data_IF_202947823009
#
_entry.id   IF_202947823009
#
_cell.length_a   1.000
_cell.length_b   1.000
_cell.length_c   1.000
_cell.angle_alpha   90.00
_cell.angle_beta   90.00
_cell.angle_gamma   90.00
#
_symmetry.space_group_name_H-M   'P 1'
#
loop_
_entity.id
_entity.type
_entity.pdbx_description
1 polymer ?
#
# COMPACT_ATOMS: atom_id res chain seq x y z
N UNK A 1 -31.27 -4.77 -6.69
CA UNK A 1 -31.14 -3.74 -5.54
C UNK A 1 -30.22 -2.69 -5.71
N UNK A 2 -30.39 -1.58 -5.35
CA UNK A 2 -29.58 -0.78 -5.21
C UNK A 2 -28.64 -0.08 -4.01
N UNK A 3 -27.40 -0.79 -3.60
CA UNK A 3 -26.67 -0.48 -2.42
C UNK A 3 -27.23 -0.01 -1.35
N UNK A 4 -27.56 1.08 -1.16
CA UNK A 4 -28.35 1.83 -0.42
C UNK A 4 -29.62 1.37 0.29
N UNK A 5 -30.28 0.29 -0.56
CA UNK A 5 -31.10 -0.49 -0.44
C UNK A 5 -30.90 -1.82 0.66
N UNK A 6 -29.52 -2.31 0.32
CA UNK A 6 -28.83 -3.15 0.93
C UNK A 6 -28.37 -2.88 2.38
N UNK A 7 -27.91 -1.60 2.28
CA UNK A 7 -27.26 -0.95 3.56
C UNK A 7 -28.82 -0.63 4.02
N UNK A 8 -29.77 -0.56 3.98
CA UNK A 8 -30.30 -0.18 5.22
C UNK A 8 -31.30 -1.90 5.45
N UNK A 9 -31.28 -2.12 4.81
CA UNK A 9 -32.15 -3.74 4.93
C UNK A 9 -31.21 -4.28 6.05
N UNK A 10 -29.52 -4.52 5.91
CA UNK A 10 -28.56 -4.67 6.25
C UNK A 10 -27.82 -4.00 7.71
N UNK A 11 -27.78 -2.72 7.90
CA UNK A 11 -27.55 -1.51 8.78
C UNK A 11 -27.36 -2.20 9.90
N UNK A 12 -28.12 -3.20 11.07
CA UNK A 12 -27.80 -3.55 12.01
C UNK A 12 -26.54 -4.30 12.08
N UNK A 13 -26.61 -5.17 11.39
CA UNK A 13 -25.43 -6.23 11.10
C UNK A 13 -24.20 -5.28 11.07
N UNK A 14 -24.19 -4.55 9.73
CA UNK A 14 -22.79 -3.82 9.05
C UNK A 14 -22.50 -3.16 10.38
N UNK A 15 -23.51 -2.60 11.54
CA UNK A 15 -23.19 -1.66 12.52
C UNK A 15 -22.77 -2.43 13.79
N UNK A 16 -23.06 -4.01 13.75
CA UNK A 16 -22.81 -4.37 14.59
C UNK A 16 -21.78 -5.15 15.06
N UNK A 17 -21.13 -5.03 13.68
CA UNK A 17 -19.16 -5.22 13.33
C UNK A 17 -18.54 -3.94 13.45
N UNK A 18 -18.79 -3.17 12.26
CA UNK A 18 -18.25 -1.66 12.34
C UNK A 18 -17.94 -0.81 13.42
N UNK A 19 -19.32 -0.66 14.21
CA UNK A 19 -18.78 -0.02 15.64
C UNK A 19 -18.72 -0.49 16.78
N UNK A 20 -17.83 -1.81 16.57
CA UNK A 20 -17.39 -2.62 17.89
C UNK A 20 -15.52 -2.82 17.88
N UNK A 21 -15.03 -1.44 18.44
CA UNK A 21 -13.63 -2.12 18.75
C UNK A 21 -13.42 -3.63 18.93
N UNK A 22 -13.87 -4.16 20.12
CA UNK A 22 -13.60 -5.14 20.37
C UNK A 22 -13.97 -6.45 19.26
N UNK A 23 -15.11 -6.39 18.88
CA UNK A 23 -15.29 -7.48 17.55
C UNK A 23 -14.21 -7.12 16.52
N UNK A 24 -13.62 -6.12 16.14
CA UNK A 24 -13.11 -5.76 15.14
C UNK A 24 -11.33 -6.29 15.13
N UNK A 25 -11.18 -5.80 16.59
CA UNK A 25 -9.42 -6.67 17.31
C UNK A 25 -9.52 -7.85 17.38
N UNK A 26 -11.13 -8.79 17.65
CA UNK A 26 -10.94 -10.07 17.91
C UNK A 26 -10.99 -10.39 16.19
N UNK A 27 -11.46 -10.48 15.14
CA UNK A 27 -11.26 -10.29 14.05
C UNK A 27 -10.31 -10.82 13.78
N UNK A 28 -9.70 -9.66 13.79
CA UNK A 28 -7.91 -8.93 13.18
C UNK A 28 -7.36 -10.05 13.99
N UNK A 29 -7.20 -10.58 15.59
CA UNK A 29 -6.69 -10.98 16.20
C UNK A 29 -6.39 -12.79 15.76
N UNK A 30 -8.05 -13.09 15.61
CA UNK A 30 -8.24 -14.43 15.01
C UNK A 30 -7.93 -14.96 13.80
N UNK A 31 -7.80 -13.93 12.82
CA UNK A 31 -7.19 -13.45 11.53
C UNK A 31 -5.83 -14.28 11.44
N UNK A 32 -4.95 -14.25 11.96
CA UNK A 32 -3.48 -14.38 12.34
C UNK A 32 -3.28 -16.11 13.15
N UNK A 33 -4.80 -16.94 13.26
CA UNK A 33 -4.47 -17.61 13.97
C UNK A 33 -5.91 -17.87 14.87
N UNK A 34 -5.75 -19.01 15.72
CA UNK A 34 -6.74 -19.54 16.69
C UNK A 34 -5.95 -19.05 18.47
N UNK A 35 -6.80 -18.65 19.12
CA UNK A 35 -6.50 -17.73 20.39
C UNK A 35 -7.42 -18.19 21.66
N UNK A 36 -6.46 -18.61 22.35
CA UNK A 36 -7.83 -18.24 23.95
C UNK A 36 -8.05 -17.09 24.84
N UNK A 37 -9.12 -17.49 25.28
CA UNK A 37 -9.34 -16.07 25.69
C UNK A 37 -8.42 -15.14 26.52
N UNK A 38 -7.29 -15.58 27.12
CA UNK A 38 -6.49 -14.99 27.89
C UNK A 38 -5.55 -14.26 26.34
N UNK A 39 -5.16 -15.03 25.86
CA UNK A 39 -4.65 -14.30 24.73
C UNK A 39 -5.17 -13.15 24.15
N UNK A 40 -6.65 -12.98 23.83
CA UNK A 40 -7.33 -12.05 23.49
C UNK A 40 -7.37 -11.19 24.17
N UNK A 41 -7.69 -10.99 25.40
CA UNK A 41 -7.33 -10.09 26.67
C UNK A 41 -6.32 -9.53 26.34
N UNK A 42 -5.33 -10.12 26.31
CA UNK A 42 -3.92 -9.22 25.91
C UNK A 42 -3.59 -8.16 25.13
N UNK A 43 -4.20 -9.57 24.10
CA UNK A 43 -4.01 -8.20 22.82
C UNK A 43 -4.99 -7.28 22.72
N UNK A 44 -6.42 -7.21 23.13
CA UNK A 44 -7.40 -6.18 23.05
C UNK A 44 -7.27 -5.60 24.42
N UNK A 45 -6.18 -5.49 25.47
CA UNK A 45 -6.49 -4.75 26.59
C UNK A 45 -7.68 -4.68 27.05
N UNK A 46 -8.45 -5.70 27.00
CA UNK A 46 -10.08 -6.07 27.51
C UNK A 46 -10.03 -7.10 29.12
N UNK A 47 -11.01 -7.16 29.15
CA UNK A 47 -11.12 -7.94 30.46
C UNK A 47 -12.26 -8.90 30.01
N UNK A 48 -12.61 -10.12 30.49
CA UNK A 48 -13.49 -11.26 30.28
C UNK A 48 -15.05 -11.30 30.01
N UNK A 49 -15.41 -10.32 30.99
CA UNK A 49 -16.75 -9.97 30.93
C UNK A 49 -16.74 -9.14 30.13
N UNK A 50 -15.99 -8.31 29.25
CA UNK A 50 -16.12 -7.59 28.42
C UNK A 50 -15.98 -7.89 26.77
N UNK A 51 -15.20 -8.92 26.66
CA UNK A 51 -15.01 -9.99 25.92
C UNK A 51 -16.30 -10.97 25.71
N UNK A 52 -16.69 -11.70 26.08
CA UNK A 52 -17.51 -12.90 25.92
C UNK A 52 -18.62 -12.37 25.49
N UNK A 53 -19.33 -11.38 26.12
CA UNK A 53 -20.89 -10.71 25.00
C UNK A 53 -20.04 -10.78 23.38
N UNK A 54 -19.20 -9.97 23.37
CA UNK A 54 -18.69 -10.23 21.91
C UNK A 54 -18.46 -10.73 21.32
N UNK A 55 -17.53 -11.73 21.63
CA UNK A 55 -17.09 -13.43 21.16
C UNK A 55 -18.38 -14.17 20.49
N UNK A 56 -19.54 -14.19 21.76
CA UNK A 56 -20.86 -14.58 22.04
C UNK A 56 -21.76 -14.22 20.80
N UNK A 57 -21.25 -12.62 20.05
CA UNK A 57 -22.54 -12.39 19.28
C UNK A 57 -21.28 -12.44 17.73
N UNK A 58 -19.92 -12.99 18.01
CA UNK A 58 -19.51 -12.96 16.71
C UNK A 58 -19.69 -14.69 16.06
N UNK A 59 -20.00 -15.34 17.64
CA UNK A 59 -20.44 -17.07 17.11
C UNK A 59 -21.75 -16.74 16.81
N UNK A 60 -22.61 -16.27 17.42
CA UNK A 60 -23.80 -16.29 16.65
C UNK A 60 -24.26 -15.84 15.53
N UNK A 61 -23.08 -15.42 14.99
CA UNK A 61 -23.23 -14.47 13.82
C UNK A 61 -22.61 -15.71 12.68
N UNK A 62 -21.98 -16.72 13.22
CA UNK A 62 -21.10 -17.93 12.74
C UNK A 62 -19.58 -17.10 12.05
N UNK A 63 -19.69 -16.53 12.85
CA UNK A 63 -17.62 -15.57 12.37
C UNK A 63 -16.61 -16.56 12.76
N UNK A 64 -17.07 -16.82 14.39
CA UNK A 64 -16.19 -16.93 15.26
C UNK A 64 -16.66 -18.62 15.65
N UNK A 65 -16.05 -19.75 16.21
CA UNK A 65 -16.06 -20.49 16.66
C UNK A 65 -15.29 -21.44 17.82
N UNK A 66 -15.87 -22.23 18.63
CA UNK A 66 -14.88 -22.79 19.97
C UNK A 66 -14.27 -23.65 19.29
N UNK A 67 -12.99 -23.50 19.24
CA UNK A 67 -12.12 -25.22 19.17
C UNK A 67 -11.55 -25.73 20.44
N UNK A 68 -12.05 -26.28 21.44
CA UNK A 68 -11.46 -26.91 22.47
C UNK A 68 -11.89 -25.58 23.38
N UNK A 69 -10.35 -25.16 24.08
CA UNK A 69 -9.92 -24.03 25.03
C UNK A 69 -10.31 -22.58 24.29
N UNK A 70 -10.22 -22.44 22.82
CA UNK A 70 -9.60 -21.68 22.28
C UNK A 70 -10.44 -21.29 21.21
N UNK A 71 -10.48 -20.07 20.16
CA UNK A 71 -11.32 -19.74 19.40
C UNK A 71 -10.50 -19.55 18.13
N UNK A 72 -11.29 -19.75 17.16
CA UNK A 72 -11.01 -19.20 15.69
C UNK A 72 -12.22 -18.61 14.55
N UNK A 73 -11.66 -18.38 13.88
CA UNK A 73 -12.55 -17.90 12.30
C UNK A 73 -12.89 -18.73 11.94
N UNK A 74 -14.53 -19.23 11.95
CA UNK A 74 -14.90 -19.93 10.66
C UNK A 74 -14.65 -19.14 9.37
N UNK A 75 -14.74 -20.52 7.81
CA UNK A 75 -14.71 -19.58 6.65
C UNK A 75 -15.17 -17.98 6.66
N UNK A 76 -16.81 -18.20 7.04
CA UNK A 76 -17.02 -17.00 7.22
C UNK A 76 -16.55 -15.96 7.71
N UNK A 77 -16.27 -16.26 8.77
CA UNK A 77 -15.52 -15.50 9.61
C UNK A 77 -14.19 -15.07 9.14
N UNK A 78 -13.42 -15.89 8.32
CA UNK A 78 -12.05 -15.30 7.40
C UNK A 78 -12.60 -14.34 6.49
N UNK A 79 -13.39 -14.45 5.29
CA UNK A 79 -13.75 -13.73 4.45
C UNK A 79 -14.42 -11.89 5.31
N UNK A 80 -15.03 -12.34 6.33
CA UNK A 80 -15.40 -10.91 7.04
C UNK A 80 -13.97 -10.39 7.42
N UNK A 81 -12.79 -10.98 8.12
CA UNK A 81 -11.88 -10.68 8.80
C UNK A 81 -10.95 -10.02 7.91
N UNK A 82 -11.02 -10.32 6.73
CA UNK A 82 -10.03 -9.59 5.48
C UNK A 82 -10.59 -8.76 4.93
N UNK A 83 -11.75 -8.51 4.95
CA UNK A 83 -12.41 -7.22 4.52
C UNK A 83 -12.11 -6.39 5.64
N UNK A 84 -12.49 -6.78 6.67
CA UNK A 84 -11.71 -5.78 8.05
C UNK A 84 -10.39 -5.27 8.45
N UNK A 85 -9.43 -6.30 8.04
CA UNK A 85 -8.20 -6.27 8.14
C UNK A 85 -7.61 -5.04 6.67
N UNK A 86 -8.57 -5.16 5.03
CA UNK A 86 -8.27 -4.05 4.14
C UNK A 86 -9.16 -2.65 4.66
N UNK A 87 -10.10 -2.53 5.32
CA UNK A 87 -10.71 -1.44 6.01
C UNK A 87 -9.77 -0.60 6.92
N UNK A 88 -9.03 -1.58 7.76
CA UNK A 88 -8.33 -0.84 8.78
C UNK A 88 -6.91 -0.75 7.73
N UNK A 89 -6.48 -1.27 7.19
CA UNK A 89 -4.83 -1.00 6.30
C UNK A 89 -5.52 0.19 5.78
N UNK A 90 -6.76 0.41 5.20
CA UNK A 90 -6.33 1.62 4.15
C UNK A 90 -6.91 3.00 4.78
N UNK A 91 -7.58 2.64 5.82
CA UNK A 91 -7.43 3.96 6.79
C UNK A 91 -6.14 4.28 7.73
N UNK A 92 -5.44 3.49 7.84
CA UNK A 92 -4.28 3.45 8.18
C UNK A 92 -3.36 4.35 7.26
N UNK A 93 -3.15 3.95 6.03
CA UNK A 93 -2.32 4.96 5.16
C UNK A 93 -2.81 5.90 4.85
N UNK A 94 -4.60 5.85 4.83
CA UNK A 94 -4.87 7.36 4.50
C UNK A 94 -4.24 8.41 5.85
N UNK A 95 -4.41 8.31 6.70
CA UNK A 95 -3.87 8.33 8.28
C UNK A 95 -3.05 9.17 8.49
N UNK A 96 -1.87 7.86 8.15
CA UNK A 96 -0.52 8.25 8.10
C UNK A 96 0.22 9.49 7.23
N UNK A 97 -0.65 9.92 6.16
CA UNK A 97 -0.28 10.63 5.12
C UNK A 97 -0.83 11.82 4.93
N UNK A 98 -1.95 11.73 5.30
CA UNK A 98 -3.47 12.18 5.18
C UNK A 98 -3.37 13.90 4.19
N UNK A 99 -2.28 15.00 4.33
CA UNK A 99 -1.44 15.88 3.59
C UNK A 99 -1.43 15.79 2.32
N UNK A 100 -0.23 14.38 2.52
CA UNK A 100 0.29 14.18 1.64
C UNK A 100 -0.67 13.87 0.30
N UNK A 101 -1.79 13.15 0.29
CA UNK A 101 -2.72 13.00 0.02
C UNK A 101 -3.70 13.70 -0.84
N UNK A 102 -3.81 14.41 -0.02
CA UNK A 102 -5.26 15.51 -0.15
C UNK A 102 -4.23 16.60 -1.21
N UNK A 103 -2.85 17.04 -1.41
CA UNK A 103 -2.31 17.55 -1.86
C UNK A 103 -1.76 17.08 -3.62
N UNK A 104 -1.80 15.77 -3.55
CA UNK A 104 -1.62 15.40 -5.08
C UNK A 104 -2.66 14.83 -5.49
N UNK A 105 -2.05 14.46 -6.89
CA UNK A 105 -3.30 14.06 -7.72
C UNK A 105 -3.17 12.45 -7.72
N UNK A 106 -4.43 12.02 -7.56
CA UNK A 106 -4.35 10.60 -7.53
C UNK A 106 -4.83 9.45 -8.81
N UNK A 107 -6.03 10.64 -9.02
CA UNK A 107 -6.61 10.45 -10.58
C UNK A 107 -5.89 9.59 -11.57
N UNK A 108 -4.38 9.72 -11.87
CA UNK A 108 -3.63 8.86 -12.78
C UNK A 108 -3.64 7.56 -11.68
N UNK A 109 -3.72 7.18 -11.14
CA UNK A 109 -3.57 5.75 -10.48
C UNK A 109 -4.96 4.96 -11.09
N UNK A 110 -4.54 3.50 -11.18
CA UNK A 110 -5.52 2.38 -11.40
C UNK A 110 -6.11 2.42 -10.43
N UNK A 111 -7.91 2.24 -10.47
CA UNK A 111 -8.19 1.81 -9.12
C UNK A 111 -8.31 0.77 -8.51
N UNK A 112 -7.62 -0.14 -8.56
CA UNK A 112 -7.00 -1.47 -7.84
C UNK A 112 -5.83 -1.17 -7.05
N UNK A 113 -4.93 -0.50 -7.85
CA UNK A 113 -3.55 0.27 -6.85
C UNK A 113 -4.05 1.17 -5.81
N UNK A 114 -5.62 2.26 -6.08
CA UNK A 114 -5.65 3.45 -4.88
C UNK A 114 -6.34 2.58 -3.69
N UNK A 115 -7.12 1.15 -4.32
CA UNK A 115 -7.79 0.52 -2.94
C UNK A 115 -6.71 -0.28 -2.44
N UNK A 116 -5.50 -0.12 -2.65
CA UNK A 116 -4.19 -0.71 -1.74
C UNK A 116 -3.24 0.54 -1.11
N UNK A 117 -3.55 1.23 -1.03
CA UNK A 117 -2.91 3.08 -1.11
C UNK A 117 -2.83 2.85 0.58
N UNK A 118 -3.48 2.31 1.50
CA UNK A 118 -3.22 1.60 2.62
C UNK A 118 -2.05 0.76 3.31
N UNK A 119 -1.08 0.27 2.03
CA UNK A 119 0.04 -0.52 1.85
C UNK A 119 1.56 0.30 2.25
N UNK A 120 0.82 1.51 1.99
CA UNK A 120 2.25 3.02 2.28
C UNK A 120 2.26 3.16 3.62
N UNK A 121 1.28 2.43 4.56
CA UNK A 121 1.33 3.27 5.96
C UNK A 121 2.35 3.54 6.55
N UNK A 122 3.50 2.87 6.19
CA UNK A 122 4.72 2.84 7.45
C UNK A 122 5.90 3.22 6.15
N UNK A 123 5.83 3.92 5.14
CA UNK A 123 5.94 4.54 4.34
C UNK A 123 6.54 6.31 5.05
N UNK A 124 7.90 6.67 4.75
CA UNK A 124 8.39 8.49 4.72
C UNK A 124 8.10 9.05 3.74
N UNK A 125 7.64 9.82 4.10
CA UNK A 125 7.17 10.95 3.01
C UNK A 125 8.62 11.94 2.88
N UNK A 126 9.49 12.41 2.32
CA UNK A 126 10.31 12.96 1.62
C UNK A 126 10.35 14.34 0.98
N UNK A 127 10.56 15.75 1.79
CA UNK A 127 10.15 16.63 1.00
C UNK A 127 11.57 17.47 1.43
N UNK A 128 11.50 18.49 -0.25
CA UNK A 128 12.78 19.46 0.36
C UNK A 128 12.42 20.80 1.69
N UNK A 129 13.56 21.43 1.63
CA UNK A 129 13.18 22.24 2.85
C UNK A 129 14.04 23.67 2.62
N UNK A 130 13.45 24.77 3.36
CA UNK A 130 14.49 25.52 2.64
C UNK A 130 16.15 26.28 2.91
N UNK A 131 16.27 24.85 3.65
CA UNK A 131 18.14 24.81 3.93
C UNK A 131 18.51 24.08 2.87
N UNK A 132 17.76 22.76 2.75
CA UNK A 132 18.36 22.16 1.90
C UNK A 132 17.00 21.51 0.28
N UNK A 133 16.96 22.14 -0.56
CA UNK A 133 16.45 22.16 -1.58
C UNK A 133 16.44 21.38 -2.55
N UNK A 134 17.53 20.41 -2.30
CA UNK A 134 17.51 18.99 -3.75
C UNK A 134 17.57 17.90 -2.13
N UNK A 135 17.12 17.57 -1.15
CA UNK A 135 16.94 16.62 -0.37
C UNK A 135 16.10 15.78 -1.04
N UNK A 136 14.90 15.59 -1.58
CA UNK A 136 14.17 14.74 -1.97
C UNK A 136 14.96 14.35 -3.38
N UNK A 137 15.89 14.95 -3.90
CA UNK A 137 16.41 14.61 -5.29
C UNK A 137 17.84 14.01 -4.79
N UNK A 138 18.68 14.40 -3.89
CA UNK A 138 19.56 13.73 -3.66
C UNK A 138 19.27 12.19 -2.60
N UNK A 139 17.93 12.37 -1.84
CA UNK A 139 17.49 10.65 -1.07
C UNK A 139 16.91 9.82 -2.62
N UNK A 140 16.56 10.32 -3.47
CA UNK A 140 15.88 9.31 -4.68
C UNK A 140 17.32 8.69 -5.36
N UNK A 141 18.72 9.79 -5.39
CA UNK A 141 19.84 9.09 -5.78
C UNK A 141 20.37 8.09 -4.85
N UNK A 142 20.32 8.21 -3.47
CA UNK A 142 20.59 7.43 -2.39
C UNK A 142 19.93 5.48 -2.51
N UNK A 143 18.54 5.71 -2.94
CA UNK A 143 17.92 4.89 -3.19
C UNK A 143 18.45 3.86 -4.52
N UNK A 144 18.34 4.66 -5.53
CA UNK A 144 18.88 4.32 -6.55
C UNK A 144 20.50 3.77 -6.84
N UNK A 145 20.97 3.90 -5.63
CA UNK A 145 22.73 3.37 -5.48
C UNK A 145 22.28 2.19 -5.00
N UNK A 146 21.71 1.58 -4.67
CA UNK A 146 21.42 0.82 -3.68
C UNK A 146 20.64 -0.60 -4.44
N UNK A 147 19.92 -0.06 -5.27
CA UNK A 147 19.10 -1.01 -6.08
C UNK A 147 19.24 -2.06 -6.81
N UNK A 148 18.75 -3.12 -6.64
CA UNK A 148 19.26 -4.48 -7.28
C UNK A 148 18.43 -4.36 -8.73
N UNK A 149 17.43 -3.86 -8.79
CA UNK A 149 16.68 -2.94 -9.45
C UNK A 149 16.23 -2.11 -10.04
N UNK A 150 16.16 -1.38 -10.86
CA UNK A 150 15.01 0.22 -11.53
C UNK A 150 13.95 -0.30 -12.17
N UNK A 151 12.83 -0.35 -11.37
CA UNK A 151 11.80 0.15 -12.01
C UNK A 151 10.80 1.61 -11.62
N UNK A 152 11.30 2.34 -12.56
CA UNK A 152 10.55 3.83 -12.67
C UNK A 152 9.80 4.71 -13.38
N UNK A 153 8.95 5.59 -13.10
CA UNK A 153 8.00 6.35 -14.34
C UNK A 153 7.94 8.08 -13.57
N UNK A 154 8.93 8.41 -15.17
CA UNK A 154 9.43 9.25 -15.23
C UNK A 154 8.55 10.65 -16.18
N UNK A 155 8.76 11.61 -15.28
CA UNK A 155 8.11 12.72 -16.11
C UNK A 155 9.16 13.77 -16.21
N UNK A 156 10.49 13.37 -16.13
CA UNK A 156 11.40 14.48 -16.30
C UNK A 156 12.54 13.77 -16.57
N UNK A 157 13.35 15.01 -17.21
CA UNK A 157 14.72 14.73 -18.39
C UNK A 157 15.76 15.36 -17.23
N UNK A 158 16.67 14.86 -16.83
CA UNK A 158 17.74 16.05 -16.10
C UNK A 158 18.89 15.14 -16.70
N UNK A 159 20.67 15.67 -17.19
CA UNK A 159 21.41 14.90 -17.29
C UNK A 159 22.16 14.20 -16.16
N UNK A 160 22.12 14.56 -14.54
CA UNK A 160 22.48 13.77 -13.46
C UNK A 160 21.25 12.78 -13.22
N UNK A 161 20.61 12.64 -13.45
CA UNK A 161 20.10 11.33 -13.31
C UNK A 161 19.67 10.15 -14.59
N UNK A 162 20.08 10.72 -15.87
CA UNK A 162 20.74 9.74 -16.99
C UNK A 162 22.18 9.59 -16.99
N UNK A 163 22.87 10.01 -16.60
CA UNK A 163 24.47 9.35 -16.33
C UNK A 163 23.99 8.23 -15.31
N UNK A 164 23.48 8.90 -14.05
CA UNK A 164 23.36 7.63 -12.98
C UNK A 164 22.69 6.41 -13.54
N UNK A 165 21.63 6.61 -14.11
CA UNK A 165 20.92 4.90 -14.62
C UNK A 165 21.87 4.64 -15.52
N UNK A 166 22.66 5.47 -16.04
CA UNK A 166 23.64 4.51 -17.37
C UNK A 166 24.52 3.96 -16.73
N UNK A 167 24.77 4.15 -15.40
CA UNK A 167 26.27 3.50 -14.64
C UNK A 167 25.90 2.47 -14.11
N UNK A 168 24.26 2.52 -13.80
CA UNK A 168 23.53 1.78 -12.92
C UNK A 168 23.66 0.15 -13.77
N UNK A 169 23.28 0.73 -15.35
CA UNK A 169 22.69 -0.33 -16.35
C UNK A 169 23.98 -0.85 -17.02
N UNK A 170 25.46 -0.13 -16.91
CA UNK A 170 26.81 -0.97 -17.21
C UNK A 170 27.50 -1.20 -15.89
N UNK A 171 26.90 -1.49 -14.51
CA UNK A 171 26.92 -2.61 -13.53
C UNK A 171 26.50 -3.44 -13.44
N UNK A 172 25.37 -3.71 -14.37
CA UNK A 172 24.48 -4.85 -14.80
C UNK A 172 23.20 -4.91 -14.04
N UNK A 173 23.07 -3.73 -13.28
CA UNK A 173 21.75 -3.38 -12.49
C UNK A 173 20.29 -3.29 -13.75
N UNK A 174 19.21 -4.14 -13.94
CA UNK A 174 18.13 -4.19 -14.71
C UNK A 174 17.62 -3.06 -14.41
N UNK A 175 17.65 -1.77 -15.37
CA UNK A 175 16.83 -0.75 -15.42
C UNK A 175 15.15 -0.65 -15.96
N UNK A 176 14.48 -0.61 -15.63
CA UNK A 176 13.05 -0.42 -16.39
C UNK A 176 12.05 1.13 -16.38
N UNK A 177 11.49 1.84 -17.59
CA UNK A 177 11.67 2.96 -17.30
C UNK A 177 10.34 3.45 -17.86
N UNK A 178 9.41 4.03 -17.47
CA UNK A 178 8.25 4.44 -18.28
C UNK A 178 8.27 5.78 -18.47
N UNK A 179 8.00 6.15 -19.40
CA UNK A 179 8.30 8.17 -19.70
C UNK A 179 6.98 8.77 -20.44
N UNK A 180 6.92 9.98 -20.50
CA UNK A 180 5.59 10.47 -21.18
C UNK A 180 6.86 10.99 -22.62
N UNK A 181 5.48 11.24 -23.82
CA UNK A 181 5.95 11.38 -24.85
C UNK A 181 7.10 12.77 -24.99
N UNK A 182 7.04 13.65 -24.25
CA UNK A 182 7.70 14.87 -23.74
C UNK A 182 9.18 14.34 -23.17
N UNK A 183 9.19 13.76 -22.47
CA UNK A 183 10.40 13.26 -22.19
C UNK A 183 11.14 12.41 -22.98
N UNK A 184 11.38 11.74 -23.64
CA UNK A 184 11.38 10.58 -24.36
C UNK A 184 11.98 11.52 -25.92
N UNK A 185 10.86 12.64 -26.20
CA UNK A 185 11.80 13.31 -26.88
C UNK A 185 13.15 14.58 -26.61
N UNK A 186 12.87 15.07 -25.51
CA UNK A 186 13.80 15.38 -24.71
C UNK A 186 15.22 14.49 -24.96
N UNK A 187 14.92 13.17 -24.18
CA UNK A 187 16.21 12.18 -24.03
C UNK A 187 17.00 11.90 -25.22
N UNK A 188 16.05 12.03 -26.67
CA UNK A 188 16.54 11.98 -28.40
C UNK A 188 17.07 12.99 -28.45
N UNK A 189 17.71 14.30 -27.46
CA UNK A 189 18.25 15.57 -27.90
C UNK A 189 19.67 15.43 -27.21
N UNK A 190 21.00 16.37 -27.48
CA UNK A 190 21.95 16.10 -26.37
C UNK A 190 22.00 17.24 -25.31
N UNK A 191 22.31 17.00 -24.22
CA UNK A 191 23.44 15.78 -24.05
C UNK A 191 22.87 14.48 -23.78
N UNK A 192 21.46 13.86 -23.78
CA UNK A 192 21.17 12.61 -23.78
C UNK A 192 21.28 11.79 -24.10
N UNK A 193 21.00 12.06 -25.65
CA UNK A 193 20.99 11.17 -27.18
C UNK A 193 22.48 10.22 -26.97
N UNK A 194 23.60 10.50 -26.70
CA UNK A 194 24.70 9.91 -26.59
C UNK A 194 24.66 8.64 -26.01
N UNK A 195 24.37 8.55 -24.62
CA UNK A 195 23.87 8.03 -23.38
C UNK A 195 22.99 7.01 -24.30
N UNK A 196 21.87 7.64 -24.66
CA UNK A 196 20.08 6.81 -24.43
C UNK A 196 21.17 5.98 -25.71
N UNK A 197 21.60 6.12 -26.83
CA UNK A 197 22.52 5.31 -27.82
C UNK A 197 22.90 4.14 -27.29
N UNK A 198 24.08 4.12 -26.60
CA UNK A 198 25.24 3.65 -25.82
C UNK A 198 24.30 2.07 -24.91
N UNK A 199 23.34 2.96 -24.32
CA UNK A 199 22.29 1.90 -23.62
C UNK A 199 21.33 1.15 -24.23
N UNK A 200 20.79 1.53 -25.71
CA UNK A 200 20.31 0.83 -26.96
C UNK A 200 20.08 -0.31 -27.07
N UNK A 201 21.64 -1.17 -27.13
CA UNK A 201 22.08 -2.51 -26.75
C UNK A 201 21.70 -2.89 -25.61
N UNK A 202 21.88 -2.73 -24.65
CA UNK A 202 21.97 -3.54 -23.20
C UNK A 202 20.72 -4.01 -23.06
N UNK A 203 20.80 -5.56 -22.67
CA UNK A 203 19.83 -6.44 -22.83
C UNK A 203 18.25 -6.08 -21.48
N UNK A 204 19.72 -4.84 -20.29
CA UNK A 204 19.36 -4.91 -18.86
C UNK A 204 18.70 -3.38 -18.96
N UNK A 205 18.29 -2.91 -20.06
CA UNK A 205 17.73 -1.51 -20.22
C UNK A 205 16.54 -1.46 -21.11
N UNK A 206 15.06 -0.81 -20.68
CA UNK A 206 14.31 -0.87 -21.16
C UNK A 206 13.29 0.24 -21.10
N UNK A 207 12.75 1.03 -22.12
CA UNK A 207 12.51 2.01 -21.86
C UNK A 207 10.59 2.09 -22.92
N UNK A 208 9.66 2.03 -21.53
CA UNK A 208 8.10 2.37 -22.56
C UNK A 208 7.70 4.19 -22.90
N UNK A 209 7.30 4.19 -23.75
CA UNK A 209 6.94 5.43 -23.90
C UNK A 209 5.45 5.48 -23.45
N UNK A 210 4.43 6.12 -22.32
CA UNK A 210 3.25 5.91 -22.15
C UNK A 210 2.31 7.10 -23.09
N UNK A 211 0.97 7.17 -23.66
CA UNK A 211 -0.05 7.79 -24.16
C UNK A 211 0.03 8.99 -23.10
N UNK A 212 -0.59 9.01 -22.08
CA UNK A 212 -1.65 9.23 -20.86
C UNK A 212 -2.75 8.81 -21.53
#
# INVERSE_FOLDING_TARGET
MDILEIYHQHSRLIHSIYNSRLKIQVLLALLEGKASLSTLRSITGSTSPALIPKIRNLEALALVEAEGYEYRLSTLGKVVAEEVKSYVTLMGGIASHQQFWVTHDLSGLPPRFLARIGELQVSHIQTDTTVDMFSVYTHYLAILKEAAYIHGISSVASPGLAQFLSEKVDEGVPVELVVSHEVIDILKQEPHASHMKALASSDNFHVWVTKE
#
